data_IF_728574380136
#
_entry.id   IF_728574380136
#
_cell.length_a   1.000
_cell.length_b   1.000
_cell.length_c   1.000
_cell.angle_alpha   90.00
_cell.angle_beta   90.00
_cell.angle_gamma   90.00
#
_symmetry.space_group_name_H-M   'P 1'
#
loop_
_entity.id
_entity.type
_entity.pdbx_description
1 polymer ?
#
# COMPACT_ATOMS: atom_id res chain seq x y z
N UNK A 1 -4.22 11.86 16.67
CA UNK A 1 -4.37 12.40 15.28
C UNK A 1 -3.45 12.04 14.53
N UNK A 2 -3.42 11.73 13.29
CA UNK A 2 -2.26 11.18 12.46
C UNK A 2 -2.27 12.73 11.21
N UNK A 3 -0.74 13.10 11.54
CA UNK A 3 -0.85 14.53 11.04
C UNK A 3 -0.36 14.47 9.86
N UNK A 4 -0.80 14.40 8.39
CA UNK A 4 -0.59 14.68 7.23
C UNK A 4 -0.87 16.01 6.24
N UNK A 5 0.39 15.95 5.24
CA UNK A 5 0.17 17.34 4.55
C UNK A 5 -0.74 17.01 3.83
N UNK A 6 -1.89 18.34 3.72
CA UNK A 6 -3.44 18.73 2.77
C UNK A 6 -2.59 19.04 1.37
N UNK A 7 -3.11 18.59 0.25
CA UNK A 7 -2.90 18.58 -1.29
C UNK A 7 -3.96 18.88 -2.03
N UNK A 8 -4.00 19.84 -3.00
CA UNK A 8 -4.47 20.17 -4.08
C UNK A 8 -4.69 19.32 -5.09
N UNK A 9 -6.05 19.95 -6.04
CA UNK A 9 -6.37 18.68 -7.09
C UNK A 9 -5.40 18.36 -8.31
N UNK A 10 -4.26 19.22 -8.18
CA UNK A 10 -2.86 19.08 -8.72
C UNK A 10 -1.84 17.99 -8.10
N UNK A 11 -2.17 17.67 -6.87
CA UNK A 11 -1.60 16.78 -6.27
C UNK A 11 -0.06 17.79 -5.64
N UNK A 12 -0.29 19.15 -5.23
CA UNK A 12 0.87 20.25 -4.75
C UNK A 12 0.19 20.16 -3.32
N UNK A 13 1.24 20.41 -2.56
CA UNK A 13 0.43 20.96 -1.30
C UNK A 13 -0.08 22.30 -1.06
N UNK A 14 -0.95 22.68 0.02
CA UNK A 14 -1.42 23.73 0.19
C UNK A 14 -0.60 23.95 1.92
N UNK A 15 0.23 23.62 2.02
CA UNK A 15 1.15 24.35 3.39
C UNK A 15 0.42 23.93 3.86
N UNK A 16 -0.79 23.55 4.31
CA UNK A 16 -1.16 22.79 5.37
C UNK A 16 -1.50 21.53 6.12
N UNK A 17 -1.11 21.29 7.27
CA UNK A 17 -1.08 20.14 7.83
C UNK A 17 -2.60 19.50 8.72
N UNK A 18 -3.18 18.76 8.41
CA UNK A 18 -4.37 18.07 9.43
C UNK A 18 -4.32 16.68 9.36
N UNK A 19 -5.48 16.55 10.10
CA UNK A 19 -5.92 14.99 10.24
C UNK A 19 -6.48 14.37 9.65
N UNK A 20 -5.71 12.70 8.82
CA UNK A 20 -5.48 11.68 7.82
C UNK A 20 -7.19 11.25 7.89
N UNK A 21 -7.76 11.42 8.86
CA UNK A 21 -9.61 11.62 8.88
C UNK A 21 -10.30 12.29 8.09
N UNK A 22 -10.01 13.77 8.28
CA UNK A 22 -10.06 14.34 7.53
C UNK A 22 -11.25 14.38 6.10
N UNK A 23 -12.35 14.66 5.90
CA UNK A 23 -12.91 14.50 4.48
C UNK A 23 -13.49 16.00 3.85
N UNK A 24 -12.20 16.72 4.03
CA UNK A 24 -12.70 18.44 2.98
C UNK A 24 -12.31 18.02 2.17
N UNK A 25 -13.60 18.78 1.06
CA UNK A 25 -13.43 18.61 -0.49
C UNK A 25 -12.88 19.49 -0.91
N UNK A 26 -11.77 19.46 -1.99
CA UNK A 26 -10.62 19.91 -2.54
C UNK A 26 -9.62 19.63 -1.69
N UNK A 27 -9.62 18.81 -0.42
CA UNK A 27 -8.40 18.98 0.30
C UNK A 27 -8.05 17.36 0.59
N UNK A 28 -6.71 16.75 -0.13
CA UNK A 28 -6.51 15.29 -0.42
C UNK A 28 -5.14 14.99 0.70
N UNK A 29 -5.55 13.44 1.37
CA UNK A 29 -3.98 12.86 1.76
C UNK A 29 -3.52 12.35 0.53
N UNK A 30 -2.01 12.17 0.89
CA UNK A 30 -1.62 11.24 0.38
C UNK A 30 -1.56 9.44 0.73
N UNK A 31 -1.95 8.58 0.06
CA UNK A 31 -1.65 6.97 0.88
C UNK A 31 -0.55 6.30 -0.06
N UNK A 32 -0.14 5.08 0.39
CA UNK A 32 0.72 4.61 -0.59
C UNK A 32 0.22 2.96 -0.28
N UNK A 33 0.34 2.10 -1.42
CA UNK A 33 0.39 0.76 -1.40
C UNK A 33 1.83 0.48 -1.99
N UNK A 34 1.81 -0.54 -1.47
CA UNK A 34 3.37 -1.82 -2.00
C UNK A 34 3.34 -3.01 -2.12
N UNK A 35 3.42 -3.14 -3.25
CA UNK A 35 3.47 -4.61 -3.65
C UNK A 35 4.77 -5.11 -3.69
N UNK A 36 4.80 -6.28 -3.01
CA UNK A 36 6.05 -6.83 -3.31
C UNK A 36 6.12 -8.39 -3.81
N UNK A 37 6.89 -8.26 -4.64
CA UNK A 37 7.26 -9.89 -5.72
C UNK A 37 8.42 -10.14 -5.10
N UNK A 38 8.34 -11.56 -5.44
CA UNK A 38 9.79 -12.30 -5.45
C UNK A 38 10.09 -12.94 -6.52
N UNK A 39 10.92 -13.83 -6.68
CA UNK A 39 11.84 -13.98 -8.41
C UNK A 39 10.92 -15.54 -8.95
N UNK A 40 10.30 -15.72 -7.93
CA UNK A 40 8.78 -16.41 -8.64
C UNK A 40 7.78 -16.32 -9.04
N UNK A 41 7.76 -14.83 -8.95
CA UNK A 41 6.36 -14.13 -9.24
C UNK A 41 5.31 -14.13 -7.91
N UNK A 42 5.91 -14.56 -7.28
CA UNK A 42 4.53 -14.66 -5.62
C UNK A 42 4.34 -13.38 -5.27
N UNK A 43 3.22 -13.31 -4.52
CA UNK A 43 2.90 -11.75 -4.06
C UNK A 43 2.92 -12.13 -2.78
N UNK A 44 3.40 -10.64 -1.78
CA UNK A 44 3.29 -11.02 -0.69
C UNK A 44 2.07 -10.38 -0.13
N UNK A 45 1.08 -10.75 0.85
CA UNK A 45 0.10 -10.24 0.61
C UNK A 45 0.05 -10.42 2.35
N UNK A 46 -0.94 -9.52 3.38
CA UNK A 46 -0.68 -9.31 4.75
C UNK A 46 -2.28 -9.51 4.75
N UNK A 47 -2.53 -10.52 6.25
CA UNK A 47 -4.16 -10.27 6.63
C UNK A 47 -3.90 -8.89 7.52
N UNK A 48 -5.23 -8.29 7.26
CA UNK A 48 -5.47 -7.07 8.46
C UNK A 48 -6.05 -7.63 9.61
N UNK A 49 -5.35 -6.82 10.38
CA UNK A 49 -6.04 -7.24 11.81
C UNK A 49 -7.27 -6.88 12.17
N UNK A 50 -8.34 -7.45 13.13
CA UNK A 50 -9.45 -7.82 12.93
C UNK A 50 -9.59 -6.05 13.85
N UNK A 51 -8.44 -5.82 14.47
CA UNK A 51 -9.01 -4.17 15.28
C UNK A 51 -8.93 -3.11 14.12
N UNK A 52 -8.61 -3.21 13.21
CA UNK A 52 -9.04 -2.01 11.45
C UNK A 52 -9.86 -1.78 11.75
N UNK A 53 -10.31 -0.46 11.63
CA UNK A 53 -11.37 0.34 11.29
C UNK A 53 -12.36 -0.11 10.06
N UNK A 54 -11.02 0.00 9.34
CA UNK A 54 -11.13 -0.36 7.31
C UNK A 54 -10.96 -1.71 7.45
N UNK A 55 -11.91 -2.51 6.74
CA UNK A 55 -11.80 -3.50 6.20
C UNK A 55 -10.61 -4.50 6.84
N UNK A 56 -11.34 -5.14 8.34
CA UNK A 56 -10.84 -5.73 8.99
C UNK A 56 -10.76 -7.18 8.75
N UNK A 57 -9.95 -8.12 8.87
CA UNK A 57 -9.50 -9.49 8.50
C UNK A 57 -9.70 -9.58 7.02
N UNK A 58 -9.41 -8.44 6.40
CA UNK A 58 -9.41 -8.97 4.76
C UNK A 58 -7.93 -8.85 4.30
N UNK A 59 -7.77 -9.86 3.71
CA UNK A 59 -6.26 -9.70 2.82
C UNK A 59 -5.88 -8.52 1.66
N UNK A 60 -4.56 -7.78 1.69
CA UNK A 60 -4.63 -6.73 0.91
C UNK A 60 -2.48 -7.00 0.96
N UNK A 61 -2.83 -5.74 0.13
CA UNK A 61 -0.73 -5.38 0.38
C UNK A 61 -0.16 -4.26 1.13
N UNK A 62 0.84 -4.34 2.02
CA UNK A 62 1.40 -3.89 2.69
C UNK A 62 1.30 -2.10 1.96
N UNK A 63 0.63 -1.07 3.39
CA UNK A 63 1.05 0.22 2.82
C UNK A 63 -0.37 0.88 3.81
N UNK A 64 -0.01 2.34 3.70
CA UNK A 64 -0.51 3.25 4.86
C UNK A 64 -0.94 5.01 4.62
N UNK A 65 -0.82 5.60 5.43
CA UNK A 65 -0.93 6.71 5.18
C UNK A 65 0.75 7.44 5.04
N UNK A 66 0.90 9.12 4.33
CA UNK A 66 2.30 9.67 4.00
C UNK A 66 1.72 10.21 5.03
N UNK A 67 3.05 10.46 5.77
CA UNK A 67 2.85 11.45 7.00
C UNK A 67 3.21 13.05 6.96
N UNK A 68 2.90 14.20 7.60
CA UNK A 68 3.42 15.25 7.22
C UNK A 68 4.75 15.38 7.03
N UNK A 69 5.26 16.04 6.26
CA UNK A 69 6.54 16.05 5.70
C UNK A 69 7.88 14.87 4.91
N UNK A 70 7.04 13.90 4.87
CA UNK A 70 6.94 12.83 4.24
C UNK A 70 6.68 13.11 2.61
N UNK A 71 8.03 12.30 1.86
CA UNK A 71 7.66 12.21 0.41
C UNK A 71 7.14 10.76 0.45
N UNK A 72 6.11 10.24 -0.90
CA UNK A 72 5.46 8.70 -1.13
C UNK A 72 6.34 7.88 -1.05
N UNK A 73 7.83 7.72 -1.33
CA UNK A 73 8.94 7.09 -1.10
C UNK A 73 8.92 6.85 0.03
N UNK A 74 9.04 7.82 1.03
CA UNK A 74 9.70 7.71 2.67
C UNK A 74 8.47 6.99 3.12
N UNK A 75 7.17 7.59 3.21
CA UNK A 75 5.74 6.93 3.68
C UNK A 75 5.98 5.19 2.93
N UNK A 76 6.16 4.94 1.79
CA UNK A 76 6.19 3.65 1.37
C UNK A 76 7.53 2.57 2.06
N UNK A 77 8.40 2.78 2.29
CA UNK A 77 9.56 2.63 3.28
C UNK A 77 9.13 2.60 4.70
N UNK A 78 8.70 3.26 5.55
CA UNK A 78 8.28 3.87 6.51
C UNK A 78 7.33 2.48 6.96
N UNK A 79 5.93 2.84 5.89
CA UNK A 79 5.25 1.67 6.25
C UNK A 79 4.87 0.19 6.22
N UNK A 80 6.00 -0.16 5.32
CA UNK A 80 6.64 -1.54 5.32
C UNK A 80 7.58 -2.02 6.30
N UNK A 81 8.33 -0.80 6.39
CA UNK A 81 9.11 -1.69 7.57
C UNK A 81 8.17 -1.52 8.99
N UNK A 82 7.21 -0.62 9.51
CA UNK A 82 6.76 -1.26 10.81
C UNK A 82 5.57 -1.77 10.56
N UNK A 83 4.37 -1.77 9.32
CA UNK A 83 4.09 -3.71 9.47
C UNK A 83 4.53 -4.93 9.28
N UNK A 84 5.63 -5.30 9.03
CA UNK A 84 6.81 -6.17 8.45
C UNK A 84 7.92 -6.13 8.90
N UNK A 85 8.41 -5.46 9.33
CA UNK A 85 9.64 -5.22 9.85
C UNK A 85 10.77 -5.49 9.02
N UNK A 86 10.55 -4.97 7.57
CA UNK A 86 11.53 -5.16 6.23
C UNK A 86 12.35 -3.65 6.06
N UNK A 87 12.99 -3.89 6.14
CA UNK A 87 14.18 -2.86 5.42
C UNK A 87 14.05 -2.96 3.73
N UNK A 88 13.52 -1.79 2.89
CA UNK A 88 14.12 -2.14 1.69
C UNK A 88 14.91 -1.12 1.21
N UNK A 89 15.80 -1.41 0.66
CA UNK A 89 17.01 -1.06 0.12
C UNK A 89 16.43 -0.20 -1.55
N UNK A 90 16.71 0.80 -1.26
CA UNK A 90 16.05 1.97 -2.48
C UNK A 90 16.26 1.68 -3.87
N UNK A 91 17.41 0.85 -4.10
CA UNK A 91 17.17 0.09 -5.44
C UNK A 91 16.52 -1.00 -6.11
N UNK A 92 16.16 -1.50 -5.13
CA UNK A 92 14.56 -2.56 -5.09
C UNK A 92 12.81 -2.01 -5.16
N UNK A 93 12.60 -0.80 -4.99
CA UNK A 93 11.69 -0.01 -4.88
C UNK A 93 11.39 1.29 -6.17
N UNK A 94 10.41 0.82 -7.03
CA UNK A 94 10.01 1.40 -8.25
C UNK A 94 8.73 2.00 -7.82
N UNK A 95 7.92 3.15 -8.77
CA UNK A 95 6.82 4.03 -8.70
C UNK A 95 6.58 2.73 -9.87
N UNK A 96 5.22 2.88 -9.62
CA UNK A 96 3.91 2.36 -10.91
C UNK A 96 3.02 3.60 -10.83
N UNK A 97 2.35 3.62 -10.13
CA UNK A 97 1.23 4.52 -10.71
C UNK A 97 0.40 5.28 -9.82
N UNK A 98 0.01 6.04 -10.01
CA UNK A 98 -0.82 7.01 -8.88
C UNK A 98 -2.46 7.52 -9.64
N UNK A 99 -3.16 7.07 -8.03
CA UNK A 99 -4.71 7.58 -8.50
C UNK A 99 -5.17 8.57 -7.93
N UNK A 100 -5.93 10.16 -8.22
CA UNK A 100 -7.10 10.73 -7.34
C UNK A 100 -7.86 9.92 -7.24
N UNK A 101 -8.32 9.65 -6.18
CA UNK A 101 -9.96 9.24 -5.43
C UNK A 101 -10.58 10.36 -4.34
N UNK A 102 -11.66 9.94 -3.79
CA UNK A 102 -12.44 11.32 -3.32
C UNK A 102 -11.91 12.28 -2.88
N UNK A 103 -10.75 11.95 -1.35
CA UNK A 103 -10.26 12.61 -0.35
C UNK A 103 -8.66 12.47 -0.70
N UNK A 104 -8.40 11.70 -1.39
CA UNK A 104 -6.61 11.31 -1.49
C UNK A 104 -5.91 10.81 -2.68
N UNK A 105 -4.81 10.84 -2.83
CA UNK A 105 -3.66 10.62 -4.03
C UNK A 105 -3.65 8.88 -3.10
N UNK A 106 -3.45 8.09 -3.89
CA UNK A 106 -2.93 6.53 -3.86
C UNK A 106 -1.34 6.28 -5.17
N UNK A 107 -0.46 6.63 -4.54
CA UNK A 107 0.76 5.61 -4.93
C UNK A 107 1.25 4.53 -4.99
N UNK A 108 0.88 3.75 -5.60
CA UNK A 108 1.49 1.90 -5.92
C UNK A 108 2.86 2.33 -6.10
N UNK A 109 3.67 1.48 -5.20
CA UNK A 109 5.23 0.92 -5.43
C UNK A 109 5.10 -0.11 -5.46
N UNK A 110 6.03 -1.06 -6.58
CA UNK A 110 6.54 -2.53 -6.80
C UNK A 110 7.76 -2.47 -5.75
N UNK A 111 7.75 -3.32 -5.03
CA UNK A 111 9.28 -4.19 -4.83
C UNK A 111 9.85 -5.01 -5.24
N UNK A 112 10.97 -5.54 -5.34
CA UNK A 112 11.33 -7.02 -6.39
C UNK A 112 12.17 -7.38 -5.15
N UNK A 113 12.12 -8.39 -4.25
CA UNK A 113 12.49 -8.70 -3.33
C UNK A 113 12.31 -10.21 -2.60
N UNK A 114 13.38 -11.00 -2.25
CA UNK A 114 13.27 -12.36 -2.23
C UNK A 114 13.00 -11.87 -0.57
N UNK A 115 12.00 -12.37 0.42
CA UNK A 115 11.83 -12.68 1.22
C UNK A 115 11.64 -13.78 2.36
N UNK A 116 12.20 -14.22 3.07
CA UNK A 116 11.69 -15.38 4.26
C UNK A 116 10.44 -15.06 4.92
N UNK A 117 9.44 -15.68 4.82
CA UNK A 117 8.23 -15.43 6.23
C UNK A 117 8.80 -15.08 7.96
N UNK A 118 10.45 -16.41 7.75
CA UNK A 118 10.52 -16.46 8.98
C UNK A 118 11.43 -15.07 9.56
N UNK A 119 11.61 -13.96 8.60
CA UNK A 119 12.52 -12.55 8.93
C UNK A 119 11.11 -11.63 8.99
N UNK A 120 10.44 -12.07 8.71
CA UNK A 120 8.88 -10.90 8.73
C UNK A 120 8.86 -10.94 10.38
N UNK A 121 8.65 -9.63 11.06
CA UNK A 121 8.26 -9.42 12.26
C UNK A 121 6.69 -8.33 12.08
N UNK A 122 5.87 -8.91 12.26
CA UNK A 122 4.54 -8.29 11.80
C UNK A 122 3.92 -7.42 13.29
N UNK A 123 3.57 -6.21 12.57
CA UNK A 123 3.15 -5.32 13.71
C UNK A 123 1.44 -5.38 13.73
N UNK A 124 1.27 -6.69 15.31
CA UNK A 124 0.19 -7.34 15.55
C UNK A 124 -1.37 -6.37 15.66
N UNK A 125 -1.18 -5.38 15.79
CA UNK A 125 -2.16 -3.80 15.34
C UNK A 125 -2.38 -3.81 14.39
N UNK A 126 -2.05 -3.63 13.62
CA UNK A 126 -2.10 -3.80 11.79
C UNK A 126 -2.58 -4.95 11.32
N UNK A 127 -1.59 -5.89 11.50
CA UNK A 127 -1.11 -7.29 10.27
C UNK A 127 -1.44 -8.47 11.18
N UNK A 128 -2.47 -9.81 11.14
CA UNK A 128 -2.13 -10.88 11.87
C UNK A 128 -1.63 -11.89 11.52
N UNK A 129 -1.73 -11.88 10.07
CA UNK A 129 -0.95 -13.04 8.95
C UNK A 129 0.03 -12.25 7.71
N UNK A 130 0.82 -12.99 7.26
CA UNK A 130 1.38 -12.75 6.03
C UNK A 130 1.48 -14.41 5.10
N UNK A 131 1.46 -14.18 3.74
CA UNK A 131 1.92 -14.94 2.84
C UNK A 131 2.22 -14.90 1.30
N UNK A 132 3.14 -15.50 1.00
CA UNK A 132 3.08 -15.42 -0.79
C UNK A 132 2.06 -16.52 -1.46
N UNK A 133 1.65 -15.44 -2.40
CA UNK A 133 0.70 -16.14 -2.99
C UNK A 133 0.90 -16.26 -4.94
N UNK A 134 0.62 -16.90 -5.48
CA UNK A 134 0.98 -16.71 -7.26
C UNK A 134 0.05 -16.36 -8.06
N UNK A 135 0.25 -15.21 -9.03
CA UNK A 135 -1.29 -14.32 -9.53
C UNK A 135 -2.14 -14.90 -9.84
N UNK A 136 -2.40 -16.27 -10.32
CA UNK A 136 -3.84 -17.29 -10.06
C UNK A 136 -4.45 -17.03 -9.01
N UNK A 137 -3.83 -17.48 -8.24
CA UNK A 137 -4.71 -17.29 -6.61
C UNK A 137 -4.61 -15.92 -6.44
N UNK A 138 -4.06 -15.20 -6.47
CA UNK A 138 -3.96 -13.50 -6.17
C UNK A 138 -5.22 -13.12 -6.48
N UNK A 139 -6.19 -13.64 -8.39
CA UNK A 139 -6.87 -12.64 -8.74
C UNK A 139 -7.98 -13.85 -8.74
N UNK A 140 -7.67 -14.76 -8.27
CA UNK A 140 -9.34 -15.97 -7.43
C UNK A 140 -9.03 -15.34 -5.67
N UNK A 141 -8.11 -14.36 -5.44
CA UNK A 141 -9.25 -14.28 -3.94
C UNK A 141 -9.80 -12.98 -4.52
N UNK A 142 -8.94 -12.16 -5.11
CA UNK A 142 -9.68 -10.49 -5.60
C UNK A 142 -11.00 -10.81 -6.00
N UNK A 143 -11.44 -11.70 -6.46
CA UNK A 143 -12.67 -12.30 -7.72
C UNK A 143 -14.14 -12.54 -6.82
N UNK A 144 -13.25 -13.37 -5.37
CA UNK A 144 -13.54 -13.92 -4.07
C UNK A 144 -14.10 -12.85 -3.22
N UNK A 145 -13.67 -11.61 -3.63
CA UNK A 145 -13.97 -10.82 -2.23
C UNK A 145 -13.23 -10.92 -1.36
N UNK A 146 -11.96 -11.54 -1.16
CA UNK A 146 -11.13 -11.88 0.05
C UNK A 146 -10.16 -10.59 0.25
N UNK A 147 -9.57 -9.77 -0.86
CA UNK A 147 -8.64 -8.97 -0.53
C UNK A 147 -9.66 -7.70 -0.47
N UNK A 148 -9.06 -6.50 0.32
CA UNK A 148 -9.33 -5.21 0.38
C UNK A 148 -9.71 -4.27 -0.76
N UNK A 149 -11.36 -3.55 -0.95
CA UNK A 149 -11.40 -3.38 -2.03
C UNK A 149 -10.70 -2.01 -2.74
N UNK A 150 -9.76 -1.55 -1.96
CA UNK A 150 -8.76 0.20 -1.77
C UNK A 150 -8.31 -0.95 -3.10
N UNK A 151 -7.79 -1.59 -3.78
CA UNK A 151 -7.56 -2.06 -4.88
C UNK A 151 -8.54 -2.06 -6.43
N UNK A 152 -9.15 -2.23 -6.20
CA UNK A 152 -9.85 -2.65 -7.33
C UNK A 152 -9.97 -1.59 -8.50
N UNK A 153 -9.72 -0.23 -8.19
CA UNK A 153 -9.69 1.06 -8.83
C UNK A 153 -8.52 0.22 -9.85
N UNK A 154 -7.18 -0.07 -9.35
CA UNK A 154 -6.28 -0.59 -10.71
C UNK A 154 -5.61 -1.61 -10.49
N UNK A 155 -6.24 -2.73 -10.00
CA UNK A 155 -6.08 -4.04 -9.80
C UNK A 155 -5.22 -4.86 -11.23
N UNK A 156 -6.60 -4.72 -12.21
CA UNK A 156 -6.07 -5.30 -13.28
C UNK A 156 -4.77 -4.68 -14.30
N UNK A 157 -4.93 -3.14 -14.25
CA UNK A 157 -3.84 -2.37 -14.77
C UNK A 157 -2.85 -2.59 -14.15
N UNK A 158 -2.63 -2.64 -12.58
CA UNK A 158 -1.52 -2.97 -11.87
C UNK A 158 -0.62 -4.23 -12.81
N UNK A 159 -2.15 -5.72 -12.69
CA UNK A 159 -1.60 -6.67 -13.15
C UNK A 159 -0.79 -6.91 -14.61
N UNK A 160 -1.39 -5.82 -15.65
CA UNK A 160 -1.41 -5.67 -16.91
C UNK A 160 0.32 -5.29 -17.04
N UNK A 161 0.58 -3.85 -16.06
CA UNK A 161 1.93 -3.44 -16.51
C UNK A 161 2.92 -4.44 -15.61
N UNK A 162 2.87 -5.40 -14.86
CA UNK A 162 3.33 -6.15 -14.69
C UNK A 162 4.13 -7.03 -15.70
N UNK A 163 2.76 -7.28 -16.71
CA UNK A 163 3.64 -8.60 -17.90
C UNK A 163 3.83 -7.64 -19.21
N UNK A 164 3.84 -6.45 -18.91
CA UNK A 164 4.15 -5.48 -20.30
C UNK A 164 5.43 -4.46 -19.26
N UNK A 165 6.28 -5.26 -19.26
CA UNK A 165 7.13 -3.88 -18.90
C UNK A 165 8.22 -3.41 -19.76
N UNK A 166 8.57 -2.27 -19.80
CA UNK A 166 8.72 -1.00 -21.04
C UNK A 166 10.13 -0.89 -21.03
#
# INVERSE_FOLDING_TARGET
MEAVDKLNNKKETINKIGDRSDKILGEYNQVVHVWIINDKNEFLIQKRSLNKKVFPGMWSQTGGGVDAGETSLQGALRETKEELGIEIPKDNIEFMLSFKRKFNYLDAWLVRMNIDLADITIQKEEVSEVKWVNKETLIKMHDNGELAPSIDIYFNMFLDLLEYPY
#
